data_IF_611097928309
#
_entry.id   IF_611097928309
#
_cell.length_a   1.000
_cell.length_b   1.000
_cell.length_c   1.000
_cell.angle_alpha   90.00
_cell.angle_beta   90.00
_cell.angle_gamma   90.00
#
_symmetry.space_group_name_H-M   'P 1'
#
loop_
_entity.id
_entity.type
_entity.pdbx_description
1 polymer ?
#
# COMPACT_ATOMS: atom_id res chain seq x y z
N UNK A 1 -35.04 4.72 11.81
CA UNK A 1 -34.27 3.67 11.15
C UNK A 1 -34.70 2.42 11.54
N UNK A 2 -34.73 1.72 10.10
CA UNK A 2 -36.02 0.46 9.73
C UNK A 2 -35.49 -0.79 10.68
N UNK A 3 -36.20 -1.33 10.77
CA UNK A 3 -36.60 -2.98 11.33
C UNK A 3 -36.28 -3.57 10.00
N UNK A 4 -35.47 -3.07 8.82
CA UNK A 4 -34.54 -3.96 7.51
C UNK A 4 -33.24 -4.37 7.50
N UNK A 5 -32.45 -3.24 8.57
CA UNK A 5 -31.11 -3.37 8.98
C UNK A 5 -30.82 -4.33 9.89
N UNK A 6 -31.33 -5.33 10.57
CA UNK A 6 -31.36 -6.46 11.34
C UNK A 6 -31.02 -8.02 10.51
N UNK A 7 -31.76 -7.64 9.27
CA UNK A 7 -31.32 -9.46 8.18
C UNK A 7 -30.30 -8.84 7.49
N UNK A 8 -29.79 -7.67 7.26
CA UNK A 8 -28.89 -7.64 6.36
C UNK A 8 -27.71 -8.36 6.74
N UNK A 9 -27.37 -9.37 5.78
CA UNK A 9 -25.78 -9.86 5.65
C UNK A 9 -25.02 -9.17 4.71
N UNK A 10 -24.03 -9.03 5.73
CA UNK A 10 -22.24 -7.64 4.90
C UNK A 10 -22.13 -8.82 4.05
N UNK A 11 -22.51 -8.31 2.45
CA UNK A 11 -21.31 -8.47 1.43
C UNK A 11 -20.05 -8.97 1.90
N UNK A 12 -19.36 -9.73 1.19
CA UNK A 12 -17.72 -9.80 1.01
C UNK A 12 -17.33 -8.65 0.85
N UNK A 13 -17.76 -7.43 -0.06
CA UNK A 13 -17.13 -6.46 -0.29
C UNK A 13 -17.31 -5.68 1.01
N UNK A 14 -18.42 -5.59 1.42
CA UNK A 14 -18.50 -4.88 3.02
C UNK A 14 -17.73 -5.32 3.75
N UNK A 15 -17.50 -6.33 3.81
CA UNK A 15 -16.55 -7.09 4.75
C UNK A 15 -15.05 -6.61 4.46
N UNK A 16 -14.72 -6.31 3.75
CA UNK A 16 -13.37 -6.35 2.95
C UNK A 16 -13.06 -4.44 3.17
N UNK A 17 -14.04 -3.86 3.11
CA UNK A 17 -14.02 -2.43 3.67
C UNK A 17 -13.79 -2.18 4.80
N UNK A 18 -14.90 -3.33 5.60
CA UNK A 18 -14.68 -3.08 7.22
C UNK A 18 -12.97 -3.58 7.75
N UNK A 19 -12.83 -4.55 7.66
CA UNK A 19 -11.27 -5.15 7.44
C UNK A 19 -10.23 -4.00 7.30
N UNK A 20 -10.44 -3.14 5.80
CA UNK A 20 -9.61 -1.93 5.85
C UNK A 20 -9.50 -0.98 6.43
N UNK A 21 -10.63 -0.47 6.74
CA UNK A 21 -10.49 0.65 7.66
C UNK A 21 -10.00 0.61 9.64
N UNK A 22 -10.34 -1.30 9.53
CA UNK A 22 -9.50 -1.38 10.76
C UNK A 22 -8.10 -1.77 10.91
N UNK A 23 -7.53 -1.96 9.62
CA UNK A 23 -6.23 -2.14 9.85
C UNK A 23 -5.32 -0.88 9.28
N UNK A 24 -6.02 0.50 8.67
CA UNK A 24 -5.90 1.65 9.02
C UNK A 24 -5.40 2.04 10.03
N UNK A 25 -6.97 2.14 10.62
CA UNK A 25 -7.01 1.72 12.56
C UNK A 25 -5.73 2.01 13.04
N UNK A 26 -5.23 0.31 13.13
CA UNK A 26 -4.07 -0.15 13.51
C UNK A 26 -2.77 0.32 13.07
N UNK A 27 -2.57 0.81 11.81
CA UNK A 27 -1.30 1.25 11.28
C UNK A 27 -1.15 3.01 11.98
N UNK A 28 -2.14 3.52 12.33
CA UNK A 28 -2.41 4.62 12.99
C UNK A 28 -2.24 4.87 14.41
N UNK A 29 -2.43 4.08 15.40
CA UNK A 29 -2.41 3.53 16.41
C UNK A 29 -0.89 2.99 16.70
N UNK A 30 -0.43 1.70 15.76
CA UNK A 30 1.34 1.94 16.01
C UNK A 30 1.93 2.64 16.00
N UNK A 31 1.74 3.78 14.75
CA UNK A 31 2.50 5.11 14.36
C UNK A 31 2.61 5.48 15.75
N UNK A 32 1.07 5.88 16.17
CA UNK A 32 1.31 7.16 17.77
C UNK A 32 2.09 6.30 19.15
N UNK A 33 1.54 5.16 18.86
CA UNK A 33 2.69 4.35 20.03
C UNK A 33 4.28 4.26 19.36
N UNK A 34 5.14 4.12 18.36
CA UNK A 34 6.21 4.15 18.02
C UNK A 34 6.67 5.67 18.61
N UNK A 35 5.61 6.98 18.27
CA UNK A 35 6.02 8.17 18.71
C UNK A 35 6.13 8.62 19.93
N UNK A 36 5.57 7.62 20.92
CA UNK A 36 5.73 7.77 22.17
C UNK A 36 6.76 7.06 22.61
N UNK A 37 7.37 5.78 22.47
CA UNK A 37 8.36 4.92 22.95
C UNK A 37 9.92 6.00 21.96
N UNK A 38 9.60 6.90 20.80
CA UNK A 38 10.81 7.21 20.54
C UNK A 38 10.97 9.06 21.18
N UNK A 39 10.01 9.13 22.74
CA UNK A 39 9.87 10.23 22.97
C UNK A 39 10.59 9.76 24.11
N UNK A 40 9.80 8.60 24.93
CA UNK A 40 10.56 8.02 25.96
C UNK A 40 12.50 7.47 25.88
N UNK A 41 12.29 7.09 24.49
CA UNK A 41 14.52 6.89 24.12
C UNK A 41 14.47 7.68 24.55
N UNK A 42 14.13 9.12 24.14
CA UNK A 42 15.30 10.84 24.12
C UNK A 42 15.18 10.75 25.34
N UNK A 43 14.20 10.70 26.28
CA UNK A 43 14.12 10.98 27.89
C UNK A 43 14.98 10.35 28.68
N UNK A 44 15.11 8.97 28.12
CA UNK A 44 16.03 7.68 28.93
C UNK A 44 17.72 8.40 28.57
N UNK A 45 17.70 8.26 27.30
CA UNK A 45 19.09 8.71 26.78
C UNK A 45 19.53 10.81 27.23
N UNK A 46 18.73 11.38 27.76
CA UNK A 46 18.93 12.86 28.19
C UNK A 46 18.97 12.55 29.81
N UNK A 47 18.55 11.57 30.65
CA UNK A 47 18.82 11.12 31.77
C UNK A 47 19.92 10.86 32.03
N UNK A 48 19.92 9.59 31.48
CA UNK A 48 21.27 8.97 31.17
C UNK A 48 22.84 9.74 31.11
N UNK A 49 22.43 10.59 30.41
CA UNK A 49 24.25 12.02 30.05
C UNK A 49 23.86 12.35 31.88
N UNK A 50 22.33 12.68 31.69
CA UNK A 50 22.88 13.83 33.49
C UNK A 50 23.16 12.79 34.78
N UNK A 51 23.26 11.65 34.47
CA UNK A 51 23.33 10.78 35.61
C UNK A 51 24.88 10.29 35.61
N UNK A 52 25.76 10.29 33.87
CA UNK A 52 26.65 9.94 34.05
C UNK A 52 27.68 10.88 34.44
N UNK A 53 27.01 12.12 34.45
CA UNK A 53 27.78 13.53 34.77
C UNK A 53 27.73 13.63 36.53
N UNK A 54 27.18 12.89 36.86
CA UNK A 54 27.08 12.84 38.44
C UNK A 54 27.88 11.71 39.01
N UNK A 55 28.61 10.72 38.05
CA UNK A 55 29.14 9.39 38.55
C UNK A 55 28.61 8.91 39.03
N UNK A 56 26.87 8.69 38.88
CA UNK A 56 26.12 7.65 39.21
C UNK A 56 25.79 6.32 38.48
N UNK A 57 27.15 5.59 38.37
CA UNK A 57 27.13 4.71 37.25
C UNK A 57 26.12 3.09 37.54
N UNK A 58 25.87 2.81 38.46
CA UNK A 58 24.96 1.97 38.65
C UNK A 58 23.66 2.10 38.10
N UNK A 59 22.61 3.52 38.76
CA UNK A 59 22.04 4.16 37.76
C UNK A 59 21.68 4.11 36.13
N UNK A 60 23.24 4.75 35.86
CA UNK A 60 23.40 4.45 34.32
C UNK A 60 23.24 3.12 33.41
N UNK A 61 23.93 2.02 34.29
CA UNK A 61 23.70 0.65 33.83
C UNK A 61 21.98 0.43 33.97
N UNK A 62 20.89 0.52 34.70
CA UNK A 62 19.87 -0.03 34.54
C UNK A 62 18.93 1.05 33.73
N UNK A 63 19.39 2.15 33.12
CA UNK A 63 18.46 3.07 32.04
C UNK A 63 19.29 2.64 30.51
N UNK A 64 20.73 2.11 30.99
CA UNK A 64 20.89 1.42 29.86
C UNK A 64 20.49 0.25 29.20
N UNK A 65 19.60 -0.50 30.13
CA UNK A 65 18.81 -1.65 29.63
C UNK A 65 17.80 -1.54 29.47
N UNK A 66 17.05 -0.09 29.56
CA UNK A 66 15.85 0.33 29.52
C UNK A 66 15.92 0.96 27.95
N UNK A 67 16.99 1.85 27.79
CA UNK A 67 17.20 1.60 26.79
C UNK A 67 17.14 0.70 25.28
N UNK A 68 18.01 -0.49 25.95
CA UNK A 68 17.78 -1.03 24.76
C UNK A 68 16.89 -1.80 24.63
N UNK A 69 15.92 -2.34 25.63
CA UNK A 69 14.29 -2.61 25.62
C UNK A 69 13.33 -1.74 25.12
N UNK A 70 13.54 -0.27 25.33
CA UNK A 70 12.94 0.61 24.17
C UNK A 70 13.34 0.52 22.71
N UNK A 71 14.24 0.45 22.89
CA UNK A 71 14.70 0.05 21.05
C UNK A 71 14.37 -0.99 20.00
N UNK A 72 14.36 -2.37 21.22
CA UNK A 72 13.70 -3.41 20.65
C UNK A 72 12.04 -3.32 20.21
N UNK A 73 11.37 -2.45 21.10
CA UNK A 73 10.03 -2.08 21.43
C UNK A 73 9.81 -1.39 20.04
N UNK A 74 10.71 -0.97 19.67
CA UNK A 74 10.47 0.51 18.04
C UNK A 74 10.96 -0.69 17.31
N UNK A 75 11.74 -1.19 17.41
CA UNK A 75 12.07 -2.03 16.11
C UNK A 75 10.65 -3.05 15.77
N UNK A 76 10.56 -3.69 16.95
CA UNK A 76 9.38 -4.48 16.96
C UNK A 76 8.08 -3.79 16.78
N UNK A 77 7.48 -2.38 16.68
CA UNK A 77 6.68 -1.53 16.07
C UNK A 77 6.65 -1.24 14.44
N UNK A 78 8.16 -1.31 13.99
CA UNK A 78 8.22 -1.13 12.51
C UNK A 78 7.56 -2.26 11.76
N UNK A 79 8.16 -3.46 12.34
CA UNK A 79 8.00 -5.12 11.64
C UNK A 79 6.43 -5.08 11.58
N UNK A 80 5.73 -5.03 12.69
CA UNK A 80 4.30 -5.04 12.34
C UNK A 80 3.66 -4.19 11.54
N UNK A 81 3.99 -2.79 11.78
CA UNK A 81 3.72 -2.04 10.83
C UNK A 81 3.62 -2.42 9.38
N UNK A 82 5.02 -2.97 8.78
CA UNK A 82 5.24 -3.39 7.63
C UNK A 82 4.72 -4.19 7.35
N UNK A 83 4.20 -5.91 8.24
CA UNK A 83 3.08 -6.72 8.32
C UNK A 83 2.11 -6.01 7.96
N UNK A 84 1.29 -5.33 8.71
CA UNK A 84 0.03 -4.34 7.95
C UNK A 84 -0.37 -3.86 7.18
N UNK A 85 0.88 -3.25 6.57
CA UNK A 85 0.97 -2.79 5.16
C UNK A 85 0.81 -3.85 4.49
N UNK A 86 1.62 -5.16 4.06
CA UNK A 86 1.58 -6.28 2.85
C UNK A 86 0.32 -6.98 3.07
N UNK A 87 -0.39 -7.26 4.50
CA UNK A 87 -2.15 -7.85 4.69
C UNK A 87 -2.58 -7.10 4.15
N UNK A 88 -2.65 -5.32 4.10
CA UNK A 88 -3.67 -4.37 3.33
C UNK A 88 -3.28 -4.27 2.09
N UNK A 89 -2.26 -4.37 1.65
CA UNK A 89 -1.99 -4.32 -0.02
C UNK A 89 -2.63 -5.68 -0.48
N UNK A 90 -2.56 -7.11 0.11
CA UNK A 90 -2.90 -8.50 -0.54
C UNK A 90 -4.41 -8.32 -0.54
N UNK A 91 -5.28 -7.42 0.32
CA UNK A 91 -6.57 -7.20 0.86
C UNK A 91 -7.23 -6.19 -0.11
N UNK A 92 -6.58 -5.42 -0.76
CA UNK A 92 -6.70 -4.52 -1.92
C UNK A 92 -6.56 -5.29 -3.00
N UNK A 93 -5.67 -6.30 -3.50
CA UNK A 93 -5.77 -7.52 -4.80
C UNK A 93 -7.09 -8.09 -4.40
N UNK A 94 -7.42 -8.70 -3.81
CA UNK A 94 -8.52 -9.33 -3.78
C UNK A 94 -9.31 -8.84 -3.50
N UNK A 95 -9.64 -7.68 -3.22
CA UNK A 95 -11.11 -6.13 -3.67
C UNK A 95 -11.16 -6.18 -4.82
N UNK A 96 -9.83 -5.85 -5.72
CA UNK A 96 -9.72 -5.62 -7.24
C UNK A 96 -9.93 -7.06 -7.76
N UNK A 97 -9.59 -7.89 -7.48
CA UNK A 97 -9.48 -9.22 -8.30
C UNK A 97 -11.35 -10.07 -7.95
N UNK A 98 -11.88 -9.67 -7.20
CA UNK A 98 -13.34 -9.93 -6.80
C UNK A 98 -14.11 -9.07 -7.47
N UNK A 99 -13.82 -7.64 -7.56
CA UNK A 99 -14.54 -6.66 -8.57
C UNK A 99 -14.27 -7.23 -10.12
N UNK A 100 -13.23 -7.95 -11.08
CA UNK A 100 -13.17 -7.85 -11.96
C UNK A 100 -14.18 -9.31 -12.22
N UNK A 101 -13.70 -10.42 -11.10
CA UNK A 101 -14.79 -11.40 -11.07
C UNK A 101 -16.44 -11.22 -11.03
N UNK A 102 -16.92 -9.91 -10.69
CA UNK A 102 -18.13 -9.75 -10.67
C UNK A 102 -18.13 -9.07 -11.95
N UNK A 103 -17.93 -8.20 -12.94
CA UNK A 103 -17.97 -7.44 -13.86
C UNK A 103 -17.82 -8.57 -14.71
N UNK A 104 -16.58 -9.50 -14.81
CA UNK A 104 -17.00 -10.85 -15.64
C UNK A 104 -18.00 -11.39 -15.60
N UNK A 105 -18.61 -11.85 -14.54
CA UNK A 105 -20.46 -12.29 -14.37
C UNK A 105 -21.30 -11.74 -14.82
N UNK A 106 -21.20 -10.48 -14.76
CA UNK A 106 -21.99 -9.47 -15.92
C UNK A 106 -21.83 -9.78 -17.63
N UNK A 107 -20.38 -9.83 -17.80
CA UNK A 107 -20.15 -9.92 -19.31
C UNK A 107 -20.61 -11.39 -19.71
N UNK A 108 -20.38 -12.51 -18.92
CA UNK A 108 -20.62 -13.22 -19.45
C UNK A 108 -22.13 -13.53 -19.33
N UNK A 109 -23.22 -13.35 -18.34
CA UNK A 109 -24.44 -12.93 -18.07
C UNK A 109 -25.18 -12.11 -20.28
N UNK A 110 -24.43 -11.41 -19.86
CA UNK A 110 -24.41 -10.71 -21.49
C UNK A 110 -24.51 -11.04 -22.80
N UNK A 111 -23.02 -12.07 -22.36
CA UNK A 111 -23.29 -12.95 -23.65
C UNK A 111 -23.22 -14.10 -23.94
N UNK A 112 -23.88 -14.78 -22.66
CA UNK A 112 -25.19 -15.71 -22.79
C UNK A 112 -26.32 -15.27 -22.81
N UNK A 113 -26.66 -14.20 -23.03
CA UNK A 113 -27.93 -13.83 -23.35
C UNK A 113 -27.70 -13.25 -24.77
N UNK A 114 -26.70 -13.02 -25.81
CA UNK A 114 -26.39 -12.71 -26.64
C UNK A 114 -25.97 -13.87 -27.56
N UNK A 115 -25.44 -15.21 -27.13
CA UNK A 115 -25.20 -16.54 -27.69
C UNK A 115 -26.43 -16.91 -27.63
N UNK A 116 -28.06 -16.30 -26.98
CA UNK A 116 -29.29 -17.00 -27.38
C UNK A 116 -29.32 -16.31 -29.30
N UNK A 117 -28.98 -15.50 -29.20
CA UNK A 117 -29.16 -14.76 -31.06
C UNK A 117 -28.55 -14.62 -31.82
N UNK A 118 -26.58 -15.25 -31.55
CA UNK A 118 -25.46 -15.28 -32.43
C UNK A 118 -24.50 -16.25 -32.23
N UNK A 119 -23.61 -16.75 -32.76
CA UNK A 119 -22.77 -18.21 -33.50
C UNK A 119 -21.97 -17.80 -32.32
N UNK A 120 -21.25 -19.20 -31.62
CA UNK A 120 -20.43 -19.77 -30.40
C UNK A 120 -18.73 -19.21 -30.62
N UNK A 121 -18.14 -19.26 -31.70
CA UNK A 121 -16.76 -19.35 -32.40
C UNK A 121 -16.38 -18.80 -31.29
N UNK A 122 -16.32 -16.83 -31.76
CA UNK A 122 -16.42 -15.88 -31.06
C UNK A 122 -15.61 -15.49 -29.54
N UNK A 123 -16.75 -16.04 -29.02
CA UNK A 123 -17.42 -16.17 -27.34
C UNK A 123 -15.98 -16.56 -26.88
N UNK A 124 -15.58 -18.23 -27.19
CA UNK A 124 -14.43 -18.85 -26.74
C UNK A 124 -13.05 -18.34 -27.05
N UNK A 125 -12.78 -17.61 -27.76
CA UNK A 125 -11.63 -16.74 -28.14
C UNK A 125 -11.49 -15.91 -27.65
N UNK A 126 -12.43 -14.67 -27.32
CA UNK A 126 -12.42 -13.90 -26.19
C UNK A 126 -11.70 -13.97 -24.91
N UNK A 127 -12.58 -15.82 -24.27
CA UNK A 127 -12.18 -16.24 -23.16
C UNK A 127 -10.82 -16.67 -23.32
N UNK A 128 -10.33 -17.57 -24.20
CA UNK A 128 -8.88 -17.80 -24.65
C UNK A 128 -8.07 -16.59 -24.17
N UNK A 129 -8.08 -15.69 -25.34
CA UNK A 129 -7.25 -14.34 -25.02
C UNK A 129 -7.41 -13.78 -23.68
N UNK A 130 -8.52 -13.77 -22.93
CA UNK A 130 -8.32 -13.47 -21.37
C UNK A 130 -7.62 -14.12 -20.59
N UNK A 131 -7.66 -15.38 -20.26
CA UNK A 131 -7.18 -16.70 -20.09
C UNK A 131 -5.51 -16.29 -20.06
N UNK A 132 -4.94 -16.22 -21.36
CA UNK A 132 -3.58 -15.62 -21.66
C UNK A 132 -3.18 -14.76 -21.61
N UNK A 133 -3.99 -13.38 -21.19
CA UNK A 133 -3.53 -12.24 -20.78
C UNK A 133 -3.74 -11.97 -19.63
N UNK A 134 -4.47 -12.63 -18.55
CA UNK A 134 -4.36 -12.43 -17.42
C UNK A 134 -3.14 -13.47 -16.80
N UNK A 135 -2.96 -14.72 -17.67
CA UNK A 135 -1.80 -15.77 -16.79
C UNK A 135 -0.27 -14.55 -17.19
N UNK A 136 -0.64 -14.12 -18.07
CA UNK A 136 0.97 -13.12 -19.29
C UNK A 136 0.77 -12.11 -17.67
N UNK A 137 -0.16 -11.46 -16.84
CA UNK A 137 -0.34 -10.37 -16.13
C UNK A 137 0.40 -10.84 -14.82
N UNK A 138 0.01 -12.54 -14.34
CA UNK A 138 0.68 -12.77 -13.37
C UNK A 138 2.22 -13.30 -13.48
N UNK A 139 2.56 -13.76 -14.99
CA UNK A 139 3.62 -13.76 -15.13
C UNK A 139 4.41 -12.43 -15.14
N UNK A 140 3.96 -11.26 -15.71
CA UNK A 140 4.47 -9.66 -15.51
C UNK A 140 4.52 -9.25 -14.51
N UNK A 141 3.84 -9.33 -13.62
CA UNK A 141 3.83 -9.11 -12.07
C UNK A 141 5.22 -10.34 -11.15
N UNK A 142 4.97 -11.22 -11.43
CA UNK A 142 6.41 -12.43 -11.27
C UNK A 142 7.82 -11.97 -11.57
N UNK A 143 7.67 -12.11 -12.70
CA UNK A 143 9.13 -11.19 -13.39
C UNK A 143 9.37 -9.76 -13.49
N UNK A 144 8.46 -8.65 -12.58
CA UNK A 144 8.13 -7.18 -12.11
C UNK A 144 9.28 -7.58 -10.75
N UNK A 145 8.43 -8.41 -9.93
CA UNK A 145 9.23 -9.18 -8.55
C UNK A 145 10.05 -9.40 -8.34
N UNK A 146 10.79 -10.55 -9.62
CA UNK A 146 12.09 -10.94 -10.05
C UNK A 146 12.99 -9.82 -10.27
N UNK A 147 12.77 -9.47 -11.48
CA UNK A 147 13.30 -8.11 -11.98
C UNK A 147 14.09 -7.07 -10.63
N UNK A 148 13.02 -6.51 -10.19
CA UNK A 148 13.10 -5.53 -9.29
C UNK A 148 13.41 -6.23 -7.73
N UNK A 149 13.55 -7.87 -7.39
CA UNK A 149 14.18 -8.22 -6.25
C UNK A 149 16.02 -8.25 -6.62
N UNK A 150 16.19 -8.86 -8.15
CA UNK A 150 17.44 -9.12 -8.93
C UNK A 150 18.04 -7.40 -8.89
N UNK A 151 17.31 -6.60 -9.28
CA UNK A 151 18.13 -5.09 -8.64
C UNK A 151 18.39 -4.95 -7.65
N UNK A 152 17.63 -5.45 -6.80
CA UNK A 152 17.49 -4.87 -5.26
C UNK A 152 18.93 -5.80 -4.87
N UNK A 153 19.34 -6.79 -4.93
CA UNK A 153 19.96 -7.78 -4.38
C UNK A 153 21.48 -7.42 -5.45
N UNK A 154 21.24 -7.21 -6.41
CA UNK A 154 23.11 -6.51 -7.43
C UNK A 154 23.01 -5.16 -6.91
N UNK A 155 22.25 -4.47 -6.68
CA UNK A 155 22.59 -2.77 -6.54
C UNK A 155 23.13 -2.58 -5.12
N UNK A 156 23.26 -3.69 -4.24
CA UNK A 156 23.57 -3.54 -2.77
C UNK A 156 23.08 -2.52 -1.81
N UNK A 157 21.31 -2.04 -2.17
CA UNK A 157 20.74 -0.63 -1.67
C UNK A 157 20.32 -1.11 -0.40
N UNK A 158 21.10 -0.99 0.81
CA UNK A 158 20.97 -1.04 1.89
C UNK A 158 20.04 0.45 2.61
N UNK A 159 19.41 0.93 1.95
CA UNK A 159 18.30 1.71 2.65
C UNK A 159 18.77 3.73 2.98
N UNK A 160 20.10 3.80 2.58
CA UNK A 160 20.59 4.90 3.01
C UNK A 160 21.01 5.98 1.65
N UNK A 161 19.89 5.78 1.13
CA UNK A 161 19.84 6.97 0.10
C UNK A 161 19.15 6.84 -0.94
N UNK A 162 18.20 7.90 -0.61
CA UNK A 162 17.11 7.93 -2.13
C UNK A 162 17.26 9.55 -2.29
N UNK A 163 17.72 9.68 -3.66
CA UNK A 163 17.19 11.13 -4.39
C UNK A 163 15.92 10.38 -4.69
N UNK A 164 14.76 11.58 -4.26
CA UNK A 164 13.76 11.12 -4.65
C UNK A 164 13.90 12.27 -6.54
N UNK A 165 13.23 11.01 -7.45
CA UNK A 165 13.26 11.23 -8.38
C UNK A 165 11.90 10.66 -9.42
N UNK A 166 10.76 11.33 -9.67
CA UNK A 166 10.14 10.92 -10.13
C UNK A 166 9.61 9.53 -10.55
N UNK A 167 8.69 8.96 -10.63
CA UNK A 167 7.72 8.14 -12.17
C UNK A 167 7.03 8.97 -12.79
N UNK A 168 7.45 8.66 -13.78
CA UNK A 168 6.81 9.70 -15.62
C UNK A 168 5.15 9.46 -15.14
N UNK A 169 4.36 10.40 -14.75
CA UNK A 169 3.69 10.93 -15.26
C UNK A 169 3.76 12.26 -16.19
N UNK A 170 3.03 12.23 -17.08
CA UNK A 170 3.41 13.51 -18.27
C UNK A 170 3.16 14.67 -17.25
N UNK A 171 3.94 15.56 -17.38
CA UNK A 171 4.20 16.94 -16.97
C UNK A 171 4.23 17.90 -18.31
N UNK A 172 3.57 18.10 -18.92
CA UNK A 172 3.20 19.48 -19.93
C UNK A 172 4.03 19.93 -18.79
N UNK A 173 5.16 20.69 -19.47
CA UNK A 173 5.94 21.76 -19.15
C UNK A 173 5.35 23.15 -18.93
N UNK A 174 5.52 23.71 -17.67
CA UNK A 174 4.78 25.04 -17.24
C UNK A 174 4.76 26.14 -18.10
N UNK A 175 6.08 25.69 -19.36
CA UNK A 175 6.36 26.44 -20.43
C UNK A 175 5.79 26.07 -21.95
N UNK A 176 5.11 24.98 -21.90
CA UNK A 176 4.25 24.56 -22.46
C UNK A 176 2.98 25.59 -22.31
N UNK A 177 2.25 25.35 -21.06
CA UNK A 177 1.23 26.36 -20.37
C UNK A 177 0.99 27.24 -20.95
N UNK A 178 2.09 28.38 -20.63
CA UNK A 178 2.75 29.76 -20.93
C UNK A 178 2.31 30.14 -22.34
N UNK A 179 2.94 29.71 -23.01
CA UNK A 179 2.51 29.31 -24.30
C UNK A 179 1.91 29.35 -25.12
N UNK A 180 0.55 27.96 -24.78
CA UNK A 180 -0.57 27.86 -24.90
C UNK A 180 -1.57 29.42 -24.18
N UNK A 181 -1.36 29.78 -22.85
CA UNK A 181 -2.20 30.75 -22.40
C UNK A 181 -1.95 31.96 -23.06
N UNK A 182 -0.63 32.44 -23.84
CA UNK A 182 0.03 33.48 -24.67
C UNK A 182 -0.55 33.53 -26.21
N UNK A 183 -0.99 32.62 -26.69
CA UNK A 183 -1.98 32.06 -28.10
C UNK A 183 -3.33 32.07 -27.96
N UNK A 184 -3.93 31.42 -27.18
CA UNK A 184 -4.77 32.26 -26.42
C UNK A 184 -5.80 33.43 -26.02
N UNK A 185 -4.45 34.66 -25.81
CA UNK A 185 -4.74 36.20 -25.16
C UNK A 185 -4.52 36.93 -26.53
N UNK A 186 -3.97 36.30 -27.70
CA UNK A 186 -3.38 36.96 -28.88
C UNK A 186 -4.82 36.73 -29.98
N UNK A 187 -5.90 35.65 -29.52
CA UNK A 187 -6.50 35.69 -30.17
C UNK A 187 -7.74 35.95 -29.90
N UNK A 188 -7.69 36.41 -28.92
CA UNK A 188 -8.88 37.23 -28.02
C UNK A 188 -8.90 39.19 -28.16
N UNK A 189 -7.81 39.55 -28.86
CA UNK A 189 -7.65 40.61 -29.13
C UNK A 189 -7.64 41.11 -30.75
#
# INVERSE_FOLDING_TARGET
MGLTDLFRRETPQERIRMYKRQLDRTCRDLDRERNKLSTQERKIMMEMKKMAKQDQVDAVRIMARDLVRTRKYNQKMYRMRTQIQGVSLRMQTMQSSAQMADAMKGVTKAMRSMNKKMNIPEVQKIMREFEKQNEMMGMKEDMMNDAVDEFRTKVGVTDTALPQKSTETQGETDEELDARLAALKASMK
#
